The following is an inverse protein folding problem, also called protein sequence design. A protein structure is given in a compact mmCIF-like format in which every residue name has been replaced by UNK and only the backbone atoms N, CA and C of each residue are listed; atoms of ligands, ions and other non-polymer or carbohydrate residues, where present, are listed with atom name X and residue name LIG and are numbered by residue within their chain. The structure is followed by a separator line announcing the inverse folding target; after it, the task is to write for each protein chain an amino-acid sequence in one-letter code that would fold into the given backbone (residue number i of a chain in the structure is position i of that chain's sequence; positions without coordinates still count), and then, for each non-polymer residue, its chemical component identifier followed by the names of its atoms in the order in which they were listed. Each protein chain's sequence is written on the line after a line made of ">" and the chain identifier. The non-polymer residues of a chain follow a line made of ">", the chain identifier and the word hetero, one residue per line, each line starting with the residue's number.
data_IF_506121234357
#
_entry.id   IF_506121234357
#
_cell.length_a   1.000
_cell.length_b   1.000
_cell.length_c   1.000
_cell.angle_alpha   90.00
_cell.angle_beta   90.00
_cell.angle_gamma   90.00
#
_symmetry.space_group_name_H-M   'P 1'
#
loop_
_entity.id
_entity.type
_entity.pdbx_description
1 polymer ?
#
# COMPACT_ATOMS: atom_id res chain seq x y z
N UNK A 1 41.71 -36.64 3.49
CA UNK A 1 42.57 -36.45 2.05
C UNK A 1 41.82 -37.62 1.07
N UNK A 2 41.93 -37.54 0.09
CA UNK A 2 41.91 -36.57 -0.91
C UNK A 2 41.29 -36.05 -2.12
N UNK A 3 41.74 -35.33 -2.57
CA UNK A 3 40.93 -34.37 -4.05
C UNK A 3 41.36 -35.21 -5.35
N UNK A 4 40.21 -34.55 -6.39
CA UNK A 4 40.44 -34.53 -7.97
C UNK A 4 39.10 -34.13 -8.77
N UNK A 5 39.59 -33.49 -9.61
CA UNK A 5 40.41 -32.24 -10.36
C UNK A 5 39.57 -31.18 -11.01
N UNK A 6 40.13 -30.09 -10.80
CA UNK A 6 39.42 -29.06 -12.05
C UNK A 6 39.38 -29.24 -13.24
N UNK A 7 38.42 -29.08 -13.95
CA UNK A 7 38.52 -28.26 -15.44
C UNK A 7 38.64 -26.99 -15.97
N UNK A 8 39.98 -26.92 -16.48
CA UNK A 8 40.34 -25.44 -17.12
C UNK A 8 40.05 -25.65 -18.52
N UNK A 9 39.34 -24.06 -18.84
CA UNK A 9 38.98 -24.24 -20.53
C UNK A 9 37.90 -23.23 -20.94
N UNK A 10 37.92 -22.03 -20.78
CA UNK A 10 37.46 -21.38 -21.68
C UNK A 10 38.21 -19.69 -21.72
N UNK A 11 38.69 -19.84 -23.07
CA UNK A 11 39.30 -18.86 -23.70
C UNK A 11 38.60 -17.71 -23.94
N UNK A 12 39.12 -16.39 -24.33
CA UNK A 12 38.10 -15.58 -24.39
C UNK A 12 37.44 -15.32 -25.60
N UNK A 13 36.12 -15.27 -25.95
CA UNK A 13 34.78 -15.08 -26.78
C UNK A 13 34.66 -13.61 -26.66
N UNK A 14 34.05 -12.92 -27.67
CA UNK A 14 34.43 -11.54 -28.18
C UNK A 14 33.69 -10.62 -27.73
N UNK A 15 33.92 -9.42 -27.66
CA UNK A 15 33.20 -7.82 -27.73
C UNK A 15 32.15 -7.49 -28.02
N UNK A 16 31.09 -8.16 -27.52
CA UNK A 16 29.85 -7.05 -28.09
C UNK A 16 30.11 -5.92 -28.67
N UNK A 17 29.71 -5.88 -29.09
CA UNK A 17 29.53 -4.20 -29.81
C UNK A 17 28.01 -3.80 -29.49
N UNK A 18 27.92 -3.06 -28.26
CA UNK A 18 26.48 -2.52 -28.48
C UNK A 18 26.11 -0.91 -29.09
N UNK A 19 26.20 -1.64 -30.38
CA UNK A 19 25.37 0.08 -31.04
C UNK A 19 24.05 -0.48 -31.50
N UNK A 20 23.12 0.22 -30.58
CA UNK A 20 21.97 -0.28 -30.67
C UNK A 20 21.25 0.93 -29.53
N UNK A 21 21.02 1.58 -30.07
CA UNK A 21 20.19 2.92 -28.88
C UNK A 21 18.49 2.51 -28.38
N UNK A 22 19.17 1.35 -27.40
CA UNK A 22 18.08 1.19 -26.63
C UNK A 22 17.88 2.19 -25.36
N UNK A 23 17.07 2.74 -26.07
CA UNK A 23 16.54 4.08 -25.06
C UNK A 23 16.14 2.44 -23.86
N UNK A 24 16.94 3.02 -22.07
CA UNK A 24 15.97 2.93 -21.70
C UNK A 24 15.08 3.22 -20.80
N UNK A 25 14.14 2.43 -20.69
CA UNK A 25 12.80 2.86 -20.41
C UNK A 25 13.10 3.69 -18.93
N UNK A 26 12.62 5.84 -19.47
CA UNK A 26 12.43 6.31 -18.45
C UNK A 26 11.59 6.52 -16.94
N UNK A 27 12.52 5.66 -16.06
CA UNK A 27 11.72 5.64 -14.98
C UNK A 27 12.51 6.28 -14.32
N UNK A 28 11.67 7.38 -14.77
CA UNK A 28 11.52 9.17 -13.68
C UNK A 28 10.72 8.69 -12.55
N UNK A 29 11.05 7.41 -11.31
CA UNK A 29 10.57 6.92 -10.19
C UNK A 29 9.89 7.59 -9.31
N UNK A 30 10.51 9.12 -9.70
CA UNK A 30 10.10 10.17 -8.34
C UNK A 30 8.90 10.68 -8.40
N UNK A 31 8.26 11.16 -10.11
CA UNK A 31 7.70 12.07 -10.54
C UNK A 31 6.49 11.18 -10.34
N UNK A 32 5.92 10.11 -10.07
CA UNK A 32 4.47 9.53 -10.16
C UNK A 32 4.11 9.90 -8.83
N UNK A 33 4.78 9.66 -7.76
CA UNK A 33 3.94 10.50 -6.47
C UNK A 33 3.86 11.61 -6.55
N UNK A 34 4.81 12.57 -6.97
CA UNK A 34 4.68 13.93 -6.58
C UNK A 34 3.36 14.47 -7.26
N UNK A 35 3.23 13.78 -8.86
CA UNK A 35 2.14 14.39 -9.94
C UNK A 35 1.23 13.48 -8.96
N UNK A 36 0.79 13.07 -7.89
CA UNK A 36 -0.48 12.54 -7.41
C UNK A 36 -0.64 13.20 -6.54
N UNK A 37 0.52 13.77 -5.16
CA UNK A 37 0.31 14.35 -4.31
C UNK A 37 -0.44 16.08 -4.57
N UNK A 38 0.29 16.45 -6.10
CA UNK A 38 -0.16 17.60 -6.48
C UNK A 38 -1.58 17.77 -6.75
N UNK A 39 -2.21 16.45 -7.37
CA UNK A 39 -3.69 15.99 -8.05
C UNK A 39 -4.29 16.02 -6.09
N UNK A 40 -4.18 15.74 -5.65
CA UNK A 40 -4.80 15.17 -4.18
C UNK A 40 -4.75 16.56 -3.62
N UNK A 41 -3.49 17.03 -3.42
CA UNK A 41 -3.60 18.53 -2.50
C UNK A 41 -4.84 19.47 -2.93
N UNK A 42 -4.30 19.32 -4.26
CA UNK A 42 -4.88 20.32 -5.27
C UNK A 42 -6.83 20.32 -4.96
N UNK A 43 -7.10 18.65 -4.89
CA UNK A 43 -8.33 18.74 -5.02
C UNK A 43 -8.78 19.41 -3.62
N UNK A 44 -8.18 18.98 -2.61
CA UNK A 44 -8.83 19.55 -1.37
C UNK A 44 -8.99 20.77 -0.78
N UNK A 45 -7.65 21.75 -1.40
CA UNK A 45 -8.06 22.54 -1.67
C UNK A 45 -9.02 23.39 -2.69
N UNK A 46 -9.01 23.11 -3.96
CA UNK A 46 -10.19 23.26 -4.71
C UNK A 46 -11.75 22.92 -4.12
N UNK A 47 -11.76 22.00 -3.10
CA UNK A 47 -13.09 21.86 -2.42
C UNK A 47 -12.55 23.10 -0.46
N UNK A 48 -11.99 23.89 -0.37
CA UNK A 48 -12.04 25.14 0.38
C UNK A 48 -11.46 24.19 1.70
N UNK A 49 -10.90 23.54 1.50
CA UNK A 49 -9.47 23.22 2.75
C UNK A 49 -8.92 24.48 2.73
N UNK A 50 -7.89 24.96 3.93
CA UNK A 50 -7.08 25.53 4.07
C UNK A 50 -5.35 24.87 3.54
N UNK A 51 -4.48 25.56 3.36
CA UNK A 51 -3.47 24.79 3.15
C UNK A 51 -2.64 23.61 4.26
N UNK A 52 -2.98 23.88 5.66
CA UNK A 52 -2.71 23.23 6.83
C UNK A 52 -3.77 22.00 6.86
N UNK A 53 -5.01 22.24 6.73
CA UNK A 53 -6.26 21.10 6.27
C UNK A 53 -5.85 20.11 5.21
N UNK A 54 -5.55 20.50 3.79
CA UNK A 54 -5.18 19.91 2.86
C UNK A 54 -3.94 18.92 3.14
N UNK A 55 -3.11 19.58 3.83
CA UNK A 55 -1.57 18.73 3.39
C UNK A 55 -1.73 17.41 4.59
N UNK A 56 -2.81 17.40 5.69
CA UNK A 56 -3.02 16.55 7.03
C UNK A 56 -3.88 15.45 6.55
N UNK A 57 -4.87 16.28 5.80
CA UNK A 57 -6.32 15.79 4.94
C UNK A 57 -5.27 14.37 3.87
N UNK A 58 -4.69 14.92 3.09
CA UNK A 58 -3.87 14.03 2.21
C UNK A 58 -3.06 12.78 2.87
N UNK A 59 -2.04 13.33 3.77
CA UNK A 59 -1.44 12.51 4.78
C UNK A 59 -2.31 10.93 5.52
N UNK A 60 -2.96 11.61 5.75
CA UNK A 60 -4.51 10.85 6.89
C UNK A 60 -5.49 9.91 5.22
N UNK A 61 -5.48 10.25 4.46
CA UNK A 61 -6.12 9.22 3.21
C UNK A 61 -4.77 8.70 2.63
N UNK A 62 -3.69 8.90 2.25
CA UNK A 62 -2.89 7.98 2.11
C UNK A 62 -2.42 6.73 3.49
N UNK A 63 -2.16 7.19 4.45
CA UNK A 63 -2.01 6.21 5.34
C UNK A 63 -3.23 5.00 5.78
N UNK A 64 -4.43 6.28 5.25
CA UNK A 64 -5.30 5.58 5.68
C UNK A 64 -5.66 3.92 4.57
N UNK A 65 -5.35 4.35 3.45
CA UNK A 65 -5.27 3.54 2.21
C UNK A 65 -4.37 2.79 1.96
N UNK A 66 -2.87 2.75 2.54
CA UNK A 66 -2.20 2.19 2.82
C UNK A 66 -2.07 1.26 3.42
N UNK A 67 -2.64 1.40 4.82
CA UNK A 67 -3.07 0.59 6.28
C UNK A 67 -4.19 -0.49 5.32
N UNK A 68 -5.24 -0.25 5.19
CA UNK A 68 -5.88 -0.65 4.02
C UNK A 68 -5.74 -1.84 3.40
N UNK A 69 -4.68 -1.88 2.36
CA UNK A 69 -4.65 -2.49 1.46
C UNK A 69 -3.15 -3.43 1.71
N UNK A 70 -2.84 -2.86 2.90
CA UNK A 70 -1.69 -3.90 4.12
C UNK A 70 -2.09 -4.73 4.52
N UNK A 71 -3.21 -4.76 4.74
CA UNK A 71 -4.60 -5.87 5.92
C UNK A 71 -5.17 -6.72 4.71
N UNK A 72 -5.40 -6.06 3.78
CA UNK A 72 -6.09 -6.83 2.47
C UNK A 72 -5.07 -7.79 2.08
N UNK A 73 -4.31 -7.15 1.90
CA UNK A 73 -2.73 -7.96 0.90
C UNK A 73 -2.27 -9.17 2.34
N UNK A 74 -2.36 -9.03 2.95
CA UNK A 74 -1.92 -10.09 4.50
C UNK A 74 -3.24 -10.89 4.77
N UNK A 75 -4.24 -10.99 3.99
CA UNK A 75 -5.41 -11.89 4.56
C UNK A 75 -5.20 -13.02 3.98
N UNK A 76 -5.90 -14.20 4.81
CA UNK A 76 -5.76 -15.86 4.05
C UNK A 76 -6.82 -15.48 3.01
N UNK A 77 -6.20 -16.43 1.92
CA UNK A 77 -7.12 -16.74 0.62
C UNK A 77 -8.62 -16.92 0.75
N UNK A 78 -8.29 -17.43 2.22
CA UNK A 78 -10.00 -17.77 2.60
C UNK A 78 -10.38 -16.92 3.75
N UNK A 79 -11.56 -16.37 3.97
CA UNK A 79 -12.13 -15.75 4.99
C UNK A 79 -11.68 -17.11 6.49
N UNK A 80 -11.31 -16.47 7.58
CA UNK A 80 -11.63 -17.40 8.75
C UNK A 80 -11.80 -16.68 9.90
N UNK A 81 -12.48 -17.01 10.73
CA UNK A 81 -12.84 -16.40 11.90
C UNK A 81 -12.23 -16.51 13.45
N UNK A 82 -10.38 -16.39 12.75
CA UNK A 82 -9.55 -15.89 13.94
C UNK A 82 -9.65 -15.04 14.94
N UNK A 83 -10.04 -13.65 14.27
CA UNK A 83 -10.27 -13.00 15.11
C UNK A 83 -11.31 -12.87 16.18
N UNK A 84 -12.68 -13.32 15.83
CA UNK A 84 -13.60 -13.72 16.24
C UNK A 84 -13.49 -14.69 17.82
N UNK A 85 -12.51 -15.81 17.24
CA UNK A 85 -12.06 -16.81 18.31
C UNK A 85 -11.17 -16.35 19.06
N UNK A 86 -10.32 -15.09 18.67
CA UNK A 86 -9.34 -14.39 20.01
C UNK A 86 -9.82 -13.56 20.77
N UNK A 87 -10.88 -12.93 20.74
CA UNK A 87 -11.94 -12.22 21.26
C UNK A 87 -12.87 -12.80 22.63
N UNK A 88 -12.27 -12.63 23.80
CA UNK A 88 -12.79 -13.00 24.82
C UNK A 88 -13.52 -12.40 25.41
N UNK A 89 -14.89 -12.17 25.59
CA UNK A 89 -15.85 -10.92 26.12
C UNK A 89 -15.61 -10.49 27.63
N UNK A 90 -15.04 -11.63 28.41
CA UNK A 90 -14.31 -10.76 30.02
C UNK A 90 -13.37 -10.23 29.80
N UNK A 91 -12.28 -10.21 29.00
CA UNK A 91 -10.95 -9.65 28.54
C UNK A 91 -11.09 -8.60 27.73
N UNK A 92 -11.82 -8.60 26.62
CA UNK A 92 -11.83 -7.72 25.18
C UNK A 92 -13.80 -7.07 25.39
N UNK A 93 -13.79 -6.98 26.18
CA UNK A 93 -15.86 -6.93 26.14
C UNK A 93 -15.93 -5.67 24.89
N UNK A 94 -15.25 -4.71 24.83
CA UNK A 94 -15.57 -3.62 23.49
C UNK A 94 -15.55 -4.35 22.01
N UNK A 95 -13.97 -4.98 22.07
CA UNK A 95 -13.96 -5.68 20.65
C UNK A 95 -14.66 -6.96 20.22
N UNK A 96 -15.14 -7.82 21.48
CA UNK A 96 -16.33 -8.30 21.39
C UNK A 96 -17.56 -7.89 21.01
N UNK A 97 -18.22 -6.50 21.28
CA UNK A 97 -19.16 -6.17 21.04
C UNK A 97 -19.84 -5.49 19.96
N UNK A 98 -18.34 -5.56 18.95
CA UNK A 98 -18.35 -4.97 17.27
C UNK A 98 -17.83 -6.33 16.46
N UNK A 99 -17.32 -7.72 17.14
CA UNK A 99 -16.40 -8.30 16.31
C UNK A 99 -17.71 -8.94 15.15
N UNK A 100 -19.34 -8.75 15.48
CA UNK A 100 -19.68 -9.28 14.06
C UNK A 100 -19.47 -8.21 12.93
N UNK A 101 -19.10 -6.70 13.01
CA UNK A 101 -18.60 -5.86 11.83
C UNK A 101 -17.29 -5.75 11.73
N UNK A 102 -16.47 -6.95 12.00
CA UNK A 102 -15.17 -7.46 11.46
C UNK A 102 -14.75 -8.50 10.56
N UNK A 103 -15.72 -9.05 10.06
CA UNK A 103 -15.48 -9.96 9.57
C UNK A 103 -14.54 -9.61 8.05
N UNK A 104 -13.99 -10.81 7.97
CA UNK A 104 -13.17 -10.89 6.94
C UNK A 104 -13.90 -11.06 5.25
N UNK A 105 -13.38 -9.99 4.44
CA UNK A 105 -14.04 -9.46 3.01
C UNK A 105 -15.14 -8.47 2.94
N UNK A 106 -15.15 -7.28 4.31
CA UNK A 106 -15.86 -5.95 4.15
C UNK A 106 -14.81 -5.43 3.94
N UNK A 107 -13.71 -5.40 3.17
CA UNK A 107 -12.09 -4.68 2.42
C UNK A 107 -13.15 -3.68 1.26
N UNK A 108 -14.15 -4.17 1.08
CA UNK A 108 -14.51 -2.84 -0.21
C UNK A 108 -15.86 -2.00 0.43
N UNK A 109 -16.19 -2.14 1.74
CA UNK A 109 -16.84 -1.02 2.51
C UNK A 109 -16.33 -0.41 3.02
N UNK A 110 -15.45 -0.80 3.93
CA UNK A 110 -14.24 -0.12 4.81
C UNK A 110 -13.32 0.86 4.04
N UNK A 111 -12.74 1.22 2.73
CA UNK A 111 -12.49 1.88 2.09
C UNK A 111 -13.31 2.91 2.12
N UNK A 112 -14.42 3.35 1.67
CA UNK A 112 -15.48 3.97 1.64
C UNK A 112 -16.23 4.58 2.76
N UNK A 113 -16.41 3.77 3.85
CA UNK A 113 -16.75 4.34 4.71
C UNK A 113 -15.63 5.45 5.94
N UNK A 114 -14.61 4.73 5.55
CA UNK A 114 -13.72 5.93 6.15
C UNK A 114 -13.04 7.16 5.41
N UNK A 115 -13.03 7.07 4.02
CA UNK A 115 -13.15 7.73 2.88
C UNK A 115 -14.07 9.16 3.82
N UNK A 116 -15.20 8.76 3.84
CA UNK A 116 -16.24 9.29 3.97
C UNK A 116 -16.52 10.48 5.26
N UNK A 117 -15.80 9.57 5.78
CA UNK A 117 -15.49 10.01 7.86
C UNK A 117 -14.09 10.78 7.65
N UNK A 118 -13.21 10.77 6.90
CA UNK A 118 -12.05 11.82 6.75
C UNK A 118 -12.34 12.80 6.14
N UNK A 119 -12.90 12.83 4.80
CA UNK A 119 -13.09 13.90 3.88
C UNK A 119 -14.86 14.62 4.64
N UNK A 120 -15.36 14.06 5.50
CA UNK A 120 -16.42 15.16 6.48
C UNK A 120 -15.74 16.11 7.26
N UNK A 121 -14.74 16.37 7.47
CA UNK A 121 -13.54 17.73 8.13
C UNK A 121 -13.95 18.66 7.17
N UNK A 122 -14.15 18.18 5.71
CA UNK A 122 -14.06 19.53 5.13
C UNK A 122 -15.25 20.54 5.05
N UNK A 123 -14.61 22.21 4.53
CA UNK A 123 -15.63 22.66 5.21
C UNK A 123 -17.11 22.45 3.79
N UNK A 124 -18.29 23.11 4.00
CA UNK A 124 -18.96 22.90 3.05
C UNK A 124 -18.87 23.77 1.85
#
# INVERSE_FOLDING_TARGET
>A
MPAVPVADGAGPSPAVSDDGAGRAPDRCSNRAPLRFADRLVGALLEAGADEEQAAWTAWTVVYFVLGLVQEEQAAPDRPDDRLTRAVDPAAHPAPHRVAAHSRPGAFEDRPAFGLDAILSRLPE
#
